data_IF_353911742709
#
_entry.id   IF_353911742709
#
_cell.length_a   1.000
_cell.length_b   1.000
_cell.length_c   1.000
_cell.angle_alpha   90.00
_cell.angle_beta   90.00
_cell.angle_gamma   90.00
#
_symmetry.space_group_name_H-M   'P 1'
#
loop_
_entity.id
_entity.type
_entity.pdbx_description
1 polymer ?
#
# COMPACT_ATOMS: atom_id res chain seq x y z
N UNK A 1 -7.86 13.44 -20.34
CA UNK A 1 -7.47 14.86 -20.09
C UNK A 1 -6.13 14.55 -19.81
N UNK A 2 -5.27 15.65 -20.17
CA UNK A 2 -4.30 15.43 -19.76
C UNK A 2 -3.77 15.73 -18.10
N UNK A 3 -2.38 14.56 -17.97
CA UNK A 3 -2.68 15.01 -16.13
C UNK A 3 -1.14 15.92 -16.12
N UNK A 4 -2.22 16.95 -15.02
CA UNK A 4 -1.76 18.33 -14.91
C UNK A 4 -1.35 18.50 -13.37
N UNK A 5 -0.98 19.98 -12.55
CA UNK A 5 -0.98 19.53 -11.63
C UNK A 5 -2.22 20.03 -10.70
N UNK A 6 -2.87 20.69 -11.21
CA UNK A 6 -4.06 21.20 -11.00
C UNK A 6 -4.95 19.54 -10.71
N UNK A 7 -5.07 19.01 -11.71
CA UNK A 7 -5.83 17.61 -11.56
C UNK A 7 -5.31 16.90 -10.56
N UNK A 8 -4.19 16.90 -9.62
CA UNK A 8 -3.88 16.14 -9.16
C UNK A 8 -3.61 16.54 -7.75
N UNK A 9 -3.46 18.13 -7.21
CA UNK A 9 -4.62 18.90 -6.38
C UNK A 9 -5.74 19.23 -6.06
N UNK A 10 -7.05 19.07 -6.95
CA UNK A 10 -7.66 18.69 -6.61
C UNK A 10 -8.09 17.42 -6.42
N UNK A 11 -7.49 15.90 -6.88
CA UNK A 11 -7.71 14.83 -6.34
C UNK A 11 -7.63 14.75 -4.71
N UNK A 12 -6.17 15.59 -4.28
CA UNK A 12 -5.72 15.40 -2.96
C UNK A 12 -6.68 16.35 -2.18
N UNK A 13 -7.17 17.07 -2.36
CA UNK A 13 -8.22 17.95 -1.66
C UNK A 13 -9.89 17.10 -2.02
N UNK A 14 -10.14 16.43 -2.74
CA UNK A 14 -11.37 15.89 -2.69
C UNK A 14 -11.03 14.54 -1.82
N UNK A 15 -10.12 13.98 -1.58
CA UNK A 15 -9.94 12.88 -0.44
C UNK A 15 -10.36 12.98 0.82
N UNK A 16 -10.74 12.34 1.25
CA UNK A 16 -11.00 11.65 2.72
C UNK A 16 -10.09 12.64 3.77
N UNK A 17 -10.45 12.90 5.18
CA UNK A 17 -9.39 13.09 5.94
C UNK A 17 -8.90 12.21 6.57
N UNK A 18 -8.01 12.19 7.12
CA UNK A 18 -7.26 10.83 7.55
C UNK A 18 -7.76 10.62 8.90
N UNK A 19 -8.45 11.19 9.55
CA UNK A 19 -9.50 10.67 10.82
C UNK A 19 -10.39 10.18 10.42
N UNK A 20 -11.37 10.17 9.21
CA UNK A 20 -12.23 9.74 8.28
C UNK A 20 -12.09 8.22 7.49
N UNK A 21 -10.27 8.03 7.54
CA UNK A 21 -10.39 6.46 7.27
C UNK A 21 -9.87 5.40 7.75
N UNK A 22 -10.14 4.49 7.79
CA UNK A 22 -9.78 3.10 7.72
C UNK A 22 -8.21 2.52 7.64
N UNK A 23 -7.59 2.26 8.36
CA UNK A 23 -6.12 1.68 8.10
C UNK A 23 -5.75 0.24 8.02
N UNK A 24 -5.14 -0.95 6.64
CA UNK A 24 -4.61 -1.67 6.85
C UNK A 24 -3.34 -2.13 6.90
N UNK A 25 -2.74 -2.69 7.12
CA UNK A 25 -1.02 -3.12 7.22
C UNK A 25 -0.36 -4.64 6.31
N UNK A 26 0.24 -4.74 5.24
CA UNK A 26 0.20 -5.87 4.96
C UNK A 26 1.88 -6.02 4.75
N UNK A 27 2.33 -7.37 4.88
CA UNK A 27 3.81 -7.77 4.41
C UNK A 27 3.59 -8.72 3.04
N UNK A 28 3.83 -8.15 1.56
CA UNK A 28 3.71 -8.99 0.29
C UNK A 28 5.27 -9.64 -0.41
N UNK A 29 6.10 -9.63 0.21
CA UNK A 29 7.44 -9.43 -0.52
C UNK A 29 8.11 -8.09 -0.80
N UNK A 30 9.00 -7.87 -1.11
CA UNK A 30 9.32 -6.54 -1.71
C UNK A 30 8.01 -5.43 -1.59
N UNK A 31 8.01 -4.52 -0.68
CA UNK A 31 6.58 -3.73 -0.69
C UNK A 31 6.69 -2.68 -1.98
N UNK A 32 7.30 -2.36 -2.92
CA UNK A 32 6.89 -1.48 -4.10
C UNK A 32 5.77 -2.28 -5.40
N UNK A 33 5.86 -3.32 -5.20
CA UNK A 33 4.92 -4.22 -6.04
C UNK A 33 3.49 -4.08 -5.17
N UNK A 34 3.19 -3.98 -3.68
CA UNK A 34 2.06 -4.18 -2.91
C UNK A 34 1.58 -2.52 -3.08
N UNK A 35 2.56 -1.47 -3.01
CA UNK A 35 2.38 -0.20 -2.95
C UNK A 35 1.48 0.62 -4.07
N UNK A 36 1.60 -0.14 -5.38
CA UNK A 36 1.71 0.16 -6.41
C UNK A 36 0.28 -0.54 -6.75
N UNK A 37 0.52 -2.01 -6.13
CA UNK A 37 -1.21 -2.77 -6.61
C UNK A 37 -2.41 -2.37 -5.74
N UNK A 38 -2.09 -1.70 -4.50
CA UNK A 38 -2.97 -1.13 -3.41
C UNK A 38 -3.57 0.05 -3.76
N UNK A 39 -2.42 1.36 -3.64
CA UNK A 39 -2.76 2.42 -4.66
C UNK A 39 -3.83 2.33 -5.48
N UNK A 40 -3.56 1.48 -6.78
CA UNK A 40 -4.51 1.56 -7.56
C UNK A 40 -6.31 1.06 -7.28
N UNK A 41 -6.53 0.17 -6.18
CA UNK A 41 -7.40 -0.06 -5.71
C UNK A 41 -8.11 0.67 -5.40
N UNK A 42 -10.42 0.93 -5.91
CA UNK A 42 -10.81 2.02 -5.80
C UNK A 42 -11.28 1.67 -4.05
N UNK A 43 -11.46 2.90 -3.43
CA UNK A 43 -11.49 2.76 -2.19
C UNK A 43 -10.31 3.37 -1.07
N UNK A 44 -9.75 2.88 -2.03
CA UNK A 44 -7.70 3.56 -1.02
C UNK A 44 -7.93 4.60 -1.80
N UNK A 45 -7.33 5.33 -0.36
CA UNK A 45 -7.14 6.83 -0.19
C UNK A 45 -5.43 7.59 -0.12
N UNK A 46 -4.67 6.33 0.47
CA UNK A 46 -3.17 6.40 0.72
C UNK A 46 -2.83 5.42 0.59
N UNK A 47 -1.35 5.05 0.25
CA UNK A 47 -0.16 4.53 0.68
C UNK A 47 1.24 4.60 0.64
N UNK A 48 1.61 3.78 2.01
CA UNK A 48 2.78 4.47 2.35
C UNK A 48 3.58 2.80 2.52
N UNK A 49 5.43 2.41 2.10
CA UNK A 49 5.81 1.49 2.44
C UNK A 49 6.75 1.74 3.68
N UNK A 50 6.99 0.51 4.09
CA UNK A 50 7.72 0.61 5.23
C UNK A 50 8.14 -0.50 6.22
N UNK A 51 8.36 -0.49 7.58
CA UNK A 51 9.01 -1.38 8.73
C UNK A 51 8.20 -2.29 9.55
N UNK A 52 7.57 -3.09 9.87
CA UNK A 52 6.90 -3.74 10.71
C UNK A 52 7.14 -4.86 11.43
N UNK A 53 6.48 -5.57 12.64
CA UNK A 53 6.39 -6.95 13.44
C UNK A 53 7.98 -7.08 13.65
N UNK A 54 8.86 -6.64 13.92
CA UNK A 54 10.26 -6.50 14.73
C UNK A 54 10.58 -5.71 15.48
N UNK A 55 11.30 -6.39 16.38
CA UNK A 55 11.74 -5.12 17.81
C UNK A 55 12.72 -4.34 17.57
N UNK A 56 13.29 -4.21 16.61
CA UNK A 56 14.17 -2.83 16.40
C UNK A 56 13.77 -1.53 16.36
N UNK A 57 13.99 -0.56 17.19
CA UNK A 57 13.94 0.85 17.11
C UNK A 57 14.57 1.41 16.23
N UNK A 58 13.76 2.17 15.18
CA UNK A 58 14.03 3.23 13.87
C UNK A 58 14.91 1.81 13.13
N UNK A 59 14.20 1.06 12.44
CA UNK A 59 14.81 0.28 11.34
C UNK A 59 15.11 1.19 10.19
N UNK A 60 15.99 0.74 9.49
CA UNK A 60 16.35 1.51 7.70
C UNK A 60 16.20 0.26 6.96
N UNK A 61 16.65 0.46 5.66
CA UNK A 61 16.54 -0.68 5.03
C UNK A 61 17.88 -1.39 5.06
N UNK A 62 19.16 -0.60 5.53
CA UNK A 62 20.65 -1.70 5.71
C UNK A 62 20.28 -2.12 6.83
N UNK A 63 19.62 -1.53 8.01
CA UNK A 63 19.59 -2.32 9.39
C UNK A 63 18.32 -2.44 9.49
N UNK A 64 17.52 -3.41 9.21
CA UNK A 64 16.21 -3.54 9.13
C UNK A 64 16.19 -4.49 10.49
N UNK A 65 17.01 -5.05 10.92
CA UNK A 65 16.64 -6.27 12.14
C UNK A 65 15.73 -7.15 11.65
N UNK A 66 15.04 -7.47 12.67
CA UNK A 66 13.67 -8.22 12.50
C UNK A 66 12.39 -7.98 11.80
N UNK A 67 12.55 -6.90 11.32
CA UNK A 67 11.36 -6.32 10.39
C UNK A 67 10.59 -6.70 9.33
N UNK A 68 9.42 -6.66 8.57
CA UNK A 68 9.37 -7.12 7.42
C UNK A 68 8.61 -5.49 6.75
N UNK A 69 9.25 -6.12 5.56
CA UNK A 69 8.64 -4.80 4.34
C UNK A 69 7.41 -5.23 4.56
N UNK A 70 6.57 -3.93 4.52
CA UNK A 70 4.88 -3.89 4.91
C UNK A 70 4.53 -2.71 3.84
N UNK A 71 3.31 -2.78 3.53
CA UNK A 71 2.63 -1.58 2.86
C UNK A 71 1.64 -1.27 3.99
N UNK A 72 0.94 0.12 4.06
CA UNK A 72 0.42 0.56 4.77
C UNK A 72 -0.84 1.25 4.20
N UNK A 73 -2.05 1.11 4.41
CA UNK A 73 -2.96 1.33 3.31
C UNK A 73 -4.40 2.28 4.08
N UNK A 74 -4.07 3.51 3.90
CA UNK A 74 -5.62 4.15 4.23
C UNK A 74 -6.71 3.86 3.41
N UNK A 75 -7.69 3.80 3.88
CA UNK A 75 -9.21 3.28 2.61
C UNK A 75 -9.99 3.56 3.62
N UNK A 76 -11.02 4.54 2.27
CA UNK A 76 -12.67 5.57 2.45
C UNK A 76 -13.16 3.93 3.12
N UNK A 77 -13.96 3.86 4.42
CA UNK A 77 -14.70 2.52 4.99
C UNK A 77 -15.96 3.03 3.95
N UNK A 78 -16.51 3.86 3.45
CA UNK A 78 -17.69 4.04 2.32
C UNK A 78 -17.41 3.30 1.08
N UNK A 79 -16.47 3.02 0.81
CA UNK A 79 -15.95 2.50 -0.78
C UNK A 79 -15.25 1.20 -0.25
N UNK A 80 -14.94 1.06 0.14
CA UNK A 80 -13.67 -0.20 0.72
C UNK A 80 -13.89 -0.42 2.17
N UNK A 81 -13.37 -1.81 2.44
CA UNK A 81 -13.42 -2.52 3.57
C UNK A 81 -11.94 -3.23 4.15
N UNK A 82 -11.96 -3.08 5.23
CA UNK A 82 -10.43 -4.39 5.66
C UNK A 82 -10.45 -5.23 5.43
N UNK A 83 -12.08 -6.14 5.53
CA UNK A 83 -12.20 -7.75 4.92
C UNK A 83 -11.61 -7.42 2.94
N UNK A 84 -12.21 -6.51 2.60
CA UNK A 84 -12.17 -6.97 1.09
C UNK A 84 -10.20 -6.31 0.57
N UNK A 85 -9.73 -5.43 1.42
CA UNK A 85 -8.20 -5.67 1.60
C UNK A 85 -7.35 -7.01 2.02
N UNK A 86 -7.67 -7.13 3.11
CA UNK A 86 -7.26 -8.48 3.56
C UNK A 86 -7.65 -9.76 2.46
N UNK A 87 -8.46 -9.43 2.14
CA UNK A 87 -8.69 -10.74 0.83
C UNK A 87 -8.18 -10.49 0.02
N UNK A 88 -7.49 -9.20 -0.84
CA UNK A 88 -6.69 -9.00 -2.03
C UNK A 88 -5.48 -9.25 -1.46
N UNK A 89 -4.72 -8.90 -0.03
CA UNK A 89 -3.60 -9.33 -0.12
C UNK A 89 -3.58 -10.87 0.47
N UNK A 90 -4.21 -12.13 0.76
CA UNK A 90 -4.64 -13.06 1.02
C UNK A 90 -4.32 -13.92 -0.56
N UNK A 91 -4.73 -13.30 -1.46
CA UNK A 91 -4.99 -13.66 -3.15
C UNK A 91 -3.64 -13.24 -3.30
N UNK A 92 -2.89 -12.65 -3.30
CA UNK A 92 -1.38 -12.14 -3.69
C UNK A 92 -0.52 -13.10 -3.59
N UNK A 93 -0.77 -14.03 -2.77
CA UNK A 93 0.11 -14.92 -2.50
C UNK A 93 -0.01 -16.44 -2.13
N UNK A 94 0.58 -17.95 -2.03
CA UNK A 94 0.00 -18.86 -1.67
C UNK A 94 0.18 -18.69 0.11
N UNK A 95 -0.92 -18.96 0.92
CA UNK A 95 -0.55 -18.87 2.55
C UNK A 95 -0.12 -20.14 2.97
N UNK A 96 -0.10 -21.07 2.19
CA UNK A 96 0.38 -21.99 2.71
C UNK A 96 2.30 -21.84 2.50
N UNK A 97 2.33 -20.89 1.88
CA UNK A 97 4.46 -20.78 1.69
C UNK A 97 4.60 -19.31 2.54
N UNK A 98 5.83 -19.97 2.63
CA UNK A 98 6.34 -18.74 3.75
C UNK A 98 7.99 -18.95 2.78
N UNK A 99 8.29 -17.46 2.43
CA UNK A 99 9.90 -17.46 2.24
C UNK A 99 10.48 -17.05 3.91
N UNK A 100 11.95 -17.49 3.58
CA UNK A 100 12.85 -17.79 4.39
C UNK A 100 13.14 -16.18 5.65
N UNK A 101 13.39 -15.51 4.10
CA UNK A 101 14.14 -14.06 4.53
C UNK A 101 12.51 -13.35 5.22
N UNK A 102 12.89 -13.09 6.75
CA UNK A 102 11.60 -11.87 7.02
C UNK A 102 11.45 -10.60 6.55
N UNK A 103 12.53 -10.23 6.39
CA UNK A 103 12.34 -8.78 5.49
C UNK A 103 11.17 -8.98 4.31
N UNK A 104 11.45 -10.13 3.69
CA UNK A 104 9.89 -10.18 2.61
C UNK A 104 9.12 -11.39 2.62
N UNK A 105 8.51 -11.40 4.37
CA UNK A 105 7.83 -12.29 4.83
C UNK A 105 6.36 -11.85 4.54
N UNK A 106 5.14 -13.01 4.29
CA UNK A 106 3.65 -12.65 4.32
C UNK A 106 3.43 -12.65 5.55
N UNK A 107 2.54 -11.25 5.50
CA UNK A 107 1.95 -10.66 7.22
C UNK A 107 0.68 -10.17 7.19
N UNK A 108 -0.42 -10.54 7.33
CA UNK A 108 -1.44 -9.70 7.88
C UNK A 108 -1.87 -9.25 9.07
N UNK A 109 -1.46 -7.60 9.30
CA UNK A 109 -1.37 -7.34 10.49
C UNK A 109 -2.89 -6.95 10.98
N UNK A 110 -3.67 -7.36 12.17
CA UNK A 110 -4.84 -7.02 12.58
C UNK A 110 -4.76 -5.84 13.99
N UNK A 111 -4.97 -4.54 14.08
CA UNK A 111 -4.83 -3.56 14.96
C UNK A 111 -5.93 -3.79 15.60
N UNK A 112 -6.90 -3.75 15.30
CA UNK A 112 -8.56 -3.65 16.54
C UNK A 112 -8.75 -4.90 16.70
N UNK A 113 -9.53 -5.25 17.60
CA UNK A 113 -10.76 -6.37 17.58
C UNK A 113 -11.35 -7.06 16.62
N UNK A 114 -12.10 -5.81 15.98
CA UNK A 114 -13.33 -6.00 14.71
C UNK A 114 -12.15 -6.03 13.56
N UNK A 115 -11.10 -6.42 13.11
CA UNK A 115 -9.99 -6.30 12.02
C UNK A 115 -9.40 -7.67 12.64
N UNK A 116 -9.14 -8.17 13.63
CA UNK A 116 -9.16 -9.69 14.03
C UNK A 116 -10.26 -10.77 13.58
N UNK A 117 -11.35 -9.96 14.29
CA UNK A 117 -12.76 -10.79 13.81
C UNK A 117 -13.25 -11.19 12.53
N UNK A 118 -12.39 -9.91 11.69
CA UNK A 118 -13.03 -10.01 10.23
C UNK A 118 -11.80 -10.85 9.34
N UNK A 119 -10.80 -10.83 9.64
CA UNK A 119 -9.74 -11.61 9.17
C UNK A 119 -10.43 -13.00 9.39
N UNK A 120 -10.47 -13.36 10.54
CA UNK A 120 -10.88 -14.81 10.83
C UNK A 120 -12.04 -15.21 10.48
N UNK A 121 -13.13 -14.37 9.88
CA UNK A 121 -14.32 -15.06 8.87
C UNK A 121 -13.97 -15.08 7.30
N UNK A 122 -12.68 -14.15 7.45
CA UNK A 122 -11.80 -14.39 6.25
C UNK A 122 -11.31 -15.56 5.45
N UNK A 123 -10.29 -16.01 6.53
CA UNK A 123 -9.64 -17.05 6.50
C UNK A 123 -11.19 -18.54 6.52
N UNK A 124 -11.94 -18.32 7.23
CA UNK A 124 -12.91 -19.16 7.57
C UNK A 124 -13.74 -19.17 5.92
N UNK A 125 -14.01 -18.52 5.36
CA UNK A 125 -14.59 -18.65 3.95
C UNK A 125 -13.38 -18.90 2.68
N UNK A 126 -12.71 -18.88 3.35
CA UNK A 126 -11.52 -19.17 2.03
C UNK A 126 -11.32 -21.33 2.42
N UNK A 127 -11.48 -21.50 3.92
CA UNK A 127 -11.08 -22.96 3.96
C UNK A 127 -9.58 -22.83 4.44
N UNK A 128 -9.15 -21.44 4.97
CA UNK A 128 -8.01 -21.64 5.56
C UNK A 128 -8.23 -21.56 7.21
N UNK A 129 -6.89 -21.95 7.81
CA UNK A 129 -7.52 -22.04 9.72
C UNK A 129 -5.72 -21.27 9.51
N UNK A 130 -6.10 -20.49 10.65
CA UNK A 130 -4.84 -19.55 11.06
C UNK A 130 -3.51 -20.00 11.67
N UNK A 131 -3.69 -20.91 11.99
CA UNK A 131 -2.86 -22.18 12.71
C UNK A 131 -2.25 -22.80 11.66
N UNK A 132 -2.75 -23.36 11.02
CA UNK A 132 -2.36 -23.74 9.65
C UNK A 132 -1.72 -23.23 8.50
N UNK A 133 -1.36 -22.24 8.28
CA UNK A 133 -1.19 -21.05 7.40
C UNK A 133 0.02 -20.98 7.63
N UNK A 134 1.15 -20.53 6.52
CA UNK A 134 2.45 -19.96 7.11
C UNK A 134 2.25 -18.51 7.09
N UNK A 135 1.53 -17.91 6.43
CA UNK A 135 1.26 -16.25 5.85
C UNK A 135 1.30 -16.25 7.97
N UNK A 136 2.27 -14.78 8.29
CA UNK A 136 2.18 -14.61 9.71
C UNK A 136 0.90 -13.93 9.98
N UNK A 137 0.32 -13.82 10.82
CA UNK A 137 -1.49 -13.20 11.70
C UNK A 137 -0.84 -12.31 13.13
N UNK A 138 -0.33 -11.18 12.46
CA UNK A 138 0.18 -10.58 13.78
C UNK A 138 -0.51 -9.19 14.13
N UNK A 139 -0.27 -8.82 15.30
CA UNK A 139 -0.62 -7.75 15.81
C UNK A 139 0.11 -6.55 15.74
N UNK A 140 0.10 -5.58 14.85
CA UNK A 140 0.56 -3.90 14.71
C UNK A 140 0.59 -3.22 15.69
N UNK A 141 2.44 -3.32 16.42
CA UNK A 141 2.35 -2.74 17.46
C UNK A 141 3.27 -1.06 16.96
N UNK A 142 3.97 -1.36 15.96
CA UNK A 142 4.19 -0.19 15.03
C UNK A 142 4.69 -0.69 13.72
N UNK A 143 4.83 1.10 12.88
CA UNK A 143 4.58 0.93 11.28
C UNK A 143 5.82 1.96 11.79
N UNK A 144 6.94 1.88 11.11
CA UNK A 144 8.39 2.64 10.72
C UNK A 144 7.81 3.49 9.43
N UNK A 145 7.48 4.66 8.88
CA UNK A 145 7.87 4.76 7.76
C UNK A 145 9.44 4.64 6.54
N UNK A 146 9.36 3.87 5.76
CA UNK A 146 10.77 3.27 4.98
C UNK A 146 11.03 4.97 4.32
N UNK A 147 12.48 4.72 3.91
CA UNK A 147 13.56 5.91 3.46
C UNK A 147 12.53 6.10 2.08
N UNK A 148 12.51 7.90 2.04
CA UNK A 148 11.77 8.80 0.94
C UNK A 148 11.67 7.76 -0.81
N UNK A 149 13.03 7.84 -1.11
CA UNK A 149 13.50 6.88 -2.37
C UNK A 149 12.65 5.65 -2.20
N UNK A 150 11.90 4.98 -1.58
CA UNK A 150 11.05 3.88 -1.29
C UNK A 150 9.90 4.12 -1.61
N UNK A 151 9.36 5.18 -1.43
CA UNK A 151 7.83 5.63 -1.29
C UNK A 151 7.42 6.33 -2.83
N UNK A 152 6.62 5.57 -3.28
CA UNK A 152 5.85 5.64 -4.51
C UNK A 152 7.15 5.35 -5.91
N UNK A 153 7.43 4.36 -5.70
CA UNK A 153 8.64 4.22 -6.50
C UNK A 153 8.28 4.05 -7.96
N UNK A 154 7.20 3.32 -8.48
CA UNK A 154 6.66 3.38 -9.53
C UNK A 154 6.95 4.52 -10.06
N UNK A 155 6.15 5.43 -9.59
CA UNK A 155 5.60 6.82 -9.66
C UNK A 155 7.03 7.35 -10.05
N UNK A 156 8.31 7.30 -9.53
CA UNK A 156 9.15 7.96 -9.38
C UNK A 156 10.08 7.84 -10.27
N UNK A 157 9.77 6.11 -10.95
CA UNK A 157 10.69 6.14 -12.45
C UNK A 157 9.84 5.86 -13.27
N UNK A 158 8.60 6.23 -13.24
CA UNK A 158 8.17 6.65 -14.73
C UNK A 158 8.45 8.46 -15.20
N UNK A 159 8.82 8.39 -16.26
CA UNK A 159 9.17 9.59 -16.74
C UNK A 159 7.50 10.58 -16.67
N UNK A 160 7.84 11.98 -16.38
CA UNK A 160 6.89 12.77 -16.82
C UNK A 160 6.12 13.03 -15.46
N UNK A 161 5.78 11.74 -14.46
CA UNK A 161 5.14 11.89 -13.40
C UNK A 161 6.04 12.92 -12.04
N UNK A 162 6.77 12.06 -11.86
CA UNK A 162 7.36 13.17 -10.84
C UNK A 162 7.19 14.57 -10.89
N UNK A 163 7.68 15.38 -12.08
CA UNK A 163 7.68 16.61 -12.17
C UNK A 163 6.29 17.45 -11.87
N UNK A 164 5.22 16.53 -12.44
CA UNK A 164 3.47 16.97 -11.45
C UNK A 164 3.68 17.84 -10.34
N UNK A 165 4.77 16.61 -9.38
CA UNK A 165 4.62 17.30 -8.09
C UNK A 165 5.57 18.03 -7.49
N UNK A 166 6.69 17.79 -8.48
CA UNK A 166 7.55 19.19 -8.26
C UNK A 166 7.02 20.50 -8.17
N UNK A 167 6.56 20.67 -9.68
CA UNK A 167 5.75 21.80 -9.93
C UNK A 167 4.44 22.60 -8.62
N UNK A 168 4.22 21.05 -7.74
CA UNK A 168 2.89 21.47 -6.84
C UNK A 168 3.84 22.52 -5.61
N UNK A 169 5.18 21.77 -5.41
CA UNK A 169 6.02 22.26 -4.44
C UNK A 169 6.15 21.26 -3.22
N UNK A 170 5.70 19.77 -4.23
CA UNK A 170 5.37 18.67 -2.75
C UNK A 170 6.84 18.31 -2.88
N UNK A 171 6.92 18.31 -0.94
CA UNK A 171 8.13 17.33 -0.53
C UNK A 171 7.97 15.97 -0.61
N UNK A 172 8.83 15.53 -0.06
CA UNK A 172 8.76 13.66 -0.22
C UNK A 172 7.61 13.44 0.81
N UNK A 173 7.43 14.31 2.15
CA UNK A 173 6.46 13.64 2.93
C UNK A 173 4.80 14.14 2.56
N UNK A 174 4.73 15.27 1.97
CA UNK A 174 3.66 15.63 0.79
C UNK A 174 3.12 14.47 -0.31
N UNK A 175 4.22 13.98 -0.75
CA UNK A 175 4.36 13.23 -2.22
C UNK A 175 3.62 11.81 -1.29
N UNK A 176 4.32 11.48 -0.36
CA UNK A 176 3.75 9.88 0.25
C UNK A 176 2.84 9.82 0.71
N UNK A 177 1.98 11.13 1.32
CA UNK A 177 0.86 11.48 1.64
C UNK A 177 0.01 11.39 0.98
N UNK A 178 -0.14 11.61 -0.45
CA UNK A 178 -0.95 12.16 -1.23
C UNK A 178 -1.25 11.43 -2.08
N UNK A 179 -2.86 11.47 -1.73
CA UNK A 179 -4.14 10.12 -2.47
C UNK A 179 -3.65 10.18 -3.96
N UNK A 180 -3.51 11.12 -4.59
CA UNK A 180 -3.15 11.07 -6.11
C UNK A 180 -1.92 10.35 -6.11
N UNK A 181 -0.86 10.82 -5.58
CA UNK A 181 0.40 9.88 -5.96
C UNK A 181 -0.02 8.27 -5.72
N UNK A 182 -0.59 7.91 -4.80
CA UNK A 182 -1.05 6.47 -4.41
C UNK A 182 -1.76 6.05 -5.73
N UNK A 183 -2.59 6.62 -6.48
CA UNK A 183 -3.10 6.23 -7.65
C UNK A 183 -1.92 6.25 -8.78
N UNK A 184 -1.44 7.48 -8.93
CA UNK A 184 0.04 7.35 -10.57
C UNK A 184 0.60 6.63 -9.81
N UNK A 185 1.12 5.96 -8.98
CA UNK A 185 2.13 4.89 -8.46
C UNK A 185 1.74 3.49 -9.00
N UNK A 186 0.15 3.52 -8.70
CA UNK A 186 -0.50 2.12 -8.82
C UNK A 186 -0.48 1.89 -10.68
N UNK A 187 -1.08 3.26 -11.20
CA UNK A 187 -1.04 3.42 -12.71
C UNK A 187 0.47 3.06 -13.35
N UNK A 188 1.64 3.80 -12.93
CA UNK A 188 3.19 3.18 -13.06
C UNK A 188 3.18 2.16 -12.80
N UNK A 189 2.65 1.43 -11.98
CA UNK A 189 2.68 -0.39 -11.51
C UNK A 189 1.98 -0.99 -12.76
N UNK A 190 1.44 -0.40 -13.77
CA UNK A 190 0.94 -1.30 -14.86
C UNK A 190 -1.03 -1.77 -14.34
N UNK A 191 -1.44 -1.41 -13.09
CA UNK A 191 -2.18 -1.63 -12.47
C UNK A 191 -3.59 -0.31 -12.91
N UNK A 192 -4.74 -0.68 -13.95
CA UNK A 192 -6.07 -0.12 -14.17
C UNK A 192 -6.35 0.83 -12.64
N UNK A 193 -6.22 2.33 -13.06
CA UNK A 193 -6.48 2.97 -12.30
C UNK A 193 -8.23 3.64 -12.36
N UNK A 194 -9.08 3.87 -12.48
CA UNK A 194 -10.49 4.55 -12.41
C UNK A 194 -10.35 5.91 -12.47
N UNK A 195 -11.39 6.93 -12.68
CA UNK A 195 -11.69 7.99 -12.77
C UNK A 195 -10.64 8.76 -13.48
N UNK A 196 -10.85 10.57 -12.73
CA UNK A 196 -9.58 11.50 -13.99
C UNK A 196 -8.46 11.08 -14.17
N UNK A 197 -7.93 10.64 -13.14
CA UNK A 197 -6.18 10.22 -12.68
C UNK A 197 -5.87 9.21 -13.79
N UNK A 198 -6.92 8.00 -13.81
CA UNK A 198 -6.62 7.08 -14.95
C UNK A 198 -7.08 7.82 -16.56
N UNK A 199 -7.51 8.46 -16.68
CA UNK A 199 -7.91 9.17 -18.18
C UNK A 199 -7.22 9.42 -18.49
N UNK A 200 -6.18 9.16 -19.41
CA UNK A 200 -5.33 10.07 -20.25
C UNK A 200 -3.94 9.36 -20.06
N UNK A 201 -3.48 8.92 -19.21
CA UNK A 201 -2.67 8.10 -18.28
C UNK A 201 -2.09 6.98 -19.97
N UNK A 202 -1.68 7.80 -21.12
CA UNK A 202 -0.91 6.79 -21.75
C UNK A 202 0.29 7.03 -21.54
N UNK A 203 0.89 5.78 -20.68
CA UNK A 203 1.91 5.25 -19.85
C UNK A 203 2.12 4.11 -20.66
N UNK A 204 2.83 4.54 -21.94
CA UNK A 204 3.73 3.37 -22.57
C UNK A 204 4.28 2.24 -22.23
N UNK A 205 3.68 1.21 -22.26
CA UNK A 205 3.96 -0.32 -21.28
C UNK A 205 5.40 -0.14 -20.95
N UNK A 206 6.18 -0.28 -20.13
CA UNK A 206 7.14 -0.31 -19.59
C UNK A 206 7.92 -1.92 -19.94
N UNK A 207 8.57 -2.04 -20.22
CA UNK A 207 9.04 -3.84 -20.55
C UNK A 207 8.91 -3.99 -19.27
N UNK A 208 8.36 -5.24 -19.88
CA UNK A 208 7.95 -6.74 -18.53
C UNK A 208 8.73 -7.43 -18.46
#
# INVERSE_FOLDING_TARGET
>A
MELSPSVVREHDRAAPDPSETGTATFGLGCFWGPDARFGALEGVVRTRVGYAGGTRTDPSYHALGDHTEVVQVDFDPERTSYRALAGRALDAHDPNRQVRTTQYQNVVFAVTAAQRETLAAVLEERGLQADAIETRIERLDRFYPAEDYHQKHSLRGTPGLQPVFDELGYDDVELRESPAAAKLNGAAGGYDVGGDLGAGLDLAAGPR
#
